data_IF_419596859322
#
_entry.id   IF_419596859322
#
_cell.length_a   1.000
_cell.length_b   1.000
_cell.length_c   1.000
_cell.angle_alpha   90.00
_cell.angle_beta   90.00
_cell.angle_gamma   90.00
#
_symmetry.space_group_name_H-M   'P 1'
#
loop_
_entity.id
_entity.type
_entity.pdbx_description
1 polymer ?
#
# COMPACT_ATOMS: atom_id res chain seq x y z
N UNK A 1 8.18 16.96 -26.68
CA UNK A 1 9.75 16.77 -26.32
C UNK A 1 9.73 15.89 -25.23
N UNK A 2 10.15 14.56 -25.64
CA UNK A 2 9.80 13.42 -25.07
C UNK A 2 11.35 13.08 -24.14
N UNK A 3 11.04 13.54 -22.88
CA UNK A 3 12.45 13.18 -21.82
C UNK A 3 11.68 11.68 -21.64
N UNK A 4 13.33 10.79 -22.17
CA UNK A 4 13.54 9.84 -21.57
C UNK A 4 14.21 9.28 -20.49
N UNK A 5 13.54 9.38 -19.30
CA UNK A 5 13.79 9.17 -17.88
C UNK A 5 14.68 7.64 -18.31
N UNK A 6 16.07 7.45 -18.51
CA UNK A 6 16.98 6.40 -19.04
C UNK A 6 17.90 6.41 -17.71
N UNK A 7 18.09 5.77 -16.63
CA UNK A 7 17.99 5.36 -15.80
C UNK A 7 17.37 4.74 -14.61
N UNK A 8 17.69 3.37 -14.71
CA UNK A 8 16.95 2.57 -13.81
C UNK A 8 17.10 2.92 -12.14
N UNK A 9 16.62 3.46 -11.71
CA UNK A 9 16.48 3.93 -10.41
C UNK A 9 16.55 2.48 -9.11
N UNK A 10 17.35 2.48 -8.60
CA UNK A 10 17.60 1.64 -7.49
C UNK A 10 16.55 1.17 -6.57
N UNK A 11 15.91 1.60 -6.36
CA UNK A 11 14.29 2.26 -6.11
C UNK A 11 13.41 1.20 -6.38
N UNK A 12 13.75 1.02 -7.61
CA UNK A 12 12.91 0.23 -8.69
C UNK A 12 13.24 -1.35 -8.77
N UNK A 13 14.28 -1.96 -7.85
CA UNK A 13 14.65 -3.27 -8.02
C UNK A 13 14.53 -3.81 -6.92
N UNK A 14 14.25 -5.76 -7.01
CA UNK A 14 14.22 -6.53 -5.45
C UNK A 14 15.73 -6.45 -4.78
N UNK A 15 16.59 -6.52 -5.28
CA UNK A 15 17.78 -6.54 -4.68
C UNK A 15 17.95 -4.96 -3.82
N UNK A 16 17.70 -3.76 -4.19
CA UNK A 16 17.70 -3.14 -3.19
C UNK A 16 17.00 -3.24 -1.82
N UNK A 17 15.65 -3.50 -2.25
CA UNK A 17 14.55 -3.26 -1.19
C UNK A 17 14.98 -4.64 0.16
N UNK A 18 15.21 -5.70 -0.68
CA UNK A 18 16.11 -6.80 -0.05
C UNK A 18 17.43 -6.42 1.15
N UNK A 19 17.72 -5.48 0.52
CA UNK A 19 19.32 -4.91 1.08
C UNK A 19 18.48 -4.23 2.55
N UNK A 20 17.99 -3.10 2.11
CA UNK A 20 17.16 -2.41 2.68
C UNK A 20 16.76 -2.60 3.90
N UNK A 21 15.76 -3.54 3.55
CA UNK A 21 14.99 -4.38 4.64
C UNK A 21 15.88 -5.09 5.30
N UNK A 22 17.45 -6.09 5.50
CA UNK A 22 18.13 -6.40 6.17
C UNK A 22 18.91 -5.23 6.93
N UNK A 23 18.92 -4.32 6.45
CA UNK A 23 19.48 -3.48 7.91
C UNK A 23 18.29 -3.06 8.54
N UNK A 24 17.06 -2.98 8.78
CA UNK A 24 16.01 -2.39 8.69
C UNK A 24 15.65 -3.52 9.91
N UNK A 25 15.90 -5.22 9.82
CA UNK A 25 15.82 -5.93 10.34
C UNK A 25 17.03 -5.91 11.47
N UNK A 26 17.96 -5.69 11.06
CA UNK A 26 18.76 -5.47 12.02
C UNK A 26 19.19 -4.49 12.95
N UNK A 27 18.13 -3.12 12.35
CA UNK A 27 18.05 -2.16 13.87
C UNK A 27 16.87 -2.37 14.58
N UNK A 28 15.73 -3.23 14.14
CA UNK A 28 14.89 -3.64 14.83
C UNK A 28 15.27 -4.61 15.90
N UNK A 29 16.21 -5.72 15.86
CA UNK A 29 16.43 -6.41 16.48
C UNK A 29 17.55 -6.01 17.31
N UNK A 30 18.54 -5.05 16.98
CA UNK A 30 19.81 -4.54 18.00
C UNK A 30 18.86 -3.12 18.93
N UNK A 31 17.93 -3.10 18.78
CA UNK A 31 17.33 -1.74 19.55
C UNK A 31 15.22 -1.65 19.90
N UNK A 32 14.85 -2.74 19.02
CA UNK A 32 13.10 -2.15 18.74
C UNK A 32 13.00 -0.90 17.93
N UNK A 33 13.62 -0.93 17.37
CA UNK A 33 13.70 0.79 16.54
C UNK A 33 12.60 0.01 15.34
N UNK A 34 11.54 0.36 14.89
CA UNK A 34 10.79 -0.39 13.82
C UNK A 34 11.07 0.36 12.38
N UNK A 35 12.08 1.41 12.08
CA UNK A 35 12.24 1.39 10.56
C UNK A 35 11.88 2.97 10.10
N UNK A 36 11.49 3.26 8.95
CA UNK A 36 11.39 4.61 8.55
C UNK A 36 10.15 4.61 7.63
N UNK A 37 8.95 5.85 7.72
CA UNK A 37 7.53 5.66 7.56
C UNK A 37 7.83 6.38 5.64
N UNK A 38 7.70 5.55 5.12
CA UNK A 38 7.29 6.25 3.30
C UNK A 38 5.83 6.65 3.64
N UNK A 39 6.01 8.16 2.64
CA UNK A 39 4.28 8.97 2.46
C UNK A 39 4.13 9.83 3.79
N UNK A 40 5.19 9.36 4.93
CA UNK A 40 5.08 9.85 6.14
C UNK A 40 3.46 9.23 6.81
N UNK A 41 3.14 10.16 8.48
CA UNK A 41 2.13 9.37 8.71
C UNK A 41 1.04 10.19 8.66
N UNK A 42 0.86 10.90 7.76
CA UNK A 42 -0.28 11.54 6.93
C UNK A 42 -1.04 10.93 6.09
N UNK A 43 -0.65 10.66 5.12
CA UNK A 43 -0.97 9.59 4.05
C UNK A 43 -1.59 8.48 4.77
N UNK A 44 -0.58 7.92 5.34
CA UNK A 44 -1.23 6.59 6.13
C UNK A 44 -2.60 7.14 7.41
N UNK A 45 -2.58 7.86 8.14
CA UNK A 45 -3.83 8.65 8.96
C UNK A 45 -4.75 8.63 7.90
N UNK A 46 -4.93 9.54 6.74
CA UNK A 46 -5.87 9.82 5.48
C UNK A 46 -6.78 8.49 5.20
N UNK A 47 -5.56 7.37 4.60
CA UNK A 47 -6.18 6.26 4.52
C UNK A 47 -7.25 5.33 5.48
N UNK A 48 -6.44 5.82 6.66
CA UNK A 48 -7.25 4.85 8.02
C UNK A 48 -8.67 5.82 7.87
N UNK A 49 -8.32 7.05 8.23
CA UNK A 49 -9.58 7.64 7.72
C UNK A 49 -10.61 7.44 7.02
N UNK A 50 -10.48 7.06 5.73
CA UNK A 50 -10.94 6.87 4.24
C UNK A 50 -11.96 5.36 4.10
N UNK A 51 -11.13 3.84 5.25
CA UNK A 51 -10.79 3.24 5.22
C UNK A 51 -12.21 2.71 6.36
N UNK A 52 -11.43 3.81 7.83
CA UNK A 52 -12.70 3.44 8.50
C UNK A 52 -14.34 4.26 8.60
N UNK A 53 -14.28 4.92 7.54
CA UNK A 53 -15.65 5.71 7.26
C UNK A 53 -16.32 4.87 6.29
N UNK A 54 -15.82 4.40 5.21
CA UNK A 54 -16.38 3.69 4.04
C UNK A 54 -16.29 1.97 4.21
N UNK A 55 -15.43 1.39 4.56
CA UNK A 55 -15.01 0.12 4.87
C UNK A 55 -15.28 -0.83 5.78
N UNK A 56 -16.67 -1.96 5.82
CA UNK A 56 -17.05 -2.63 6.89
C UNK A 56 -15.68 -3.08 7.73
N UNK A 57 -15.77 -3.58 8.59
CA UNK A 57 -14.64 -4.30 9.85
C UNK A 57 -14.52 -5.33 9.07
N UNK A 58 -15.17 -5.98 8.74
CA UNK A 58 -15.35 -7.84 8.53
C UNK A 58 -14.86 -7.78 7.00
N UNK A 59 -14.47 -6.56 5.92
CA UNK A 59 -14.26 -6.71 4.69
C UNK A 59 -12.75 -7.35 4.23
N UNK A 60 -12.71 -8.10 3.99
CA UNK A 60 -11.13 -8.19 3.45
C UNK A 60 -10.49 -7.01 2.47
N UNK A 61 -9.41 -6.82 3.34
CA UNK A 61 -8.25 -5.65 2.84
C UNK A 61 -7.15 -6.95 2.80
N UNK A 62 -6.71 -6.08 1.36
CA UNK A 62 -5.29 -6.35 1.11
C UNK A 62 -4.36 -4.95 0.94
N UNK A 63 -3.02 -4.73 2.08
CA UNK A 63 -2.02 -3.71 1.40
C UNK A 63 -1.23 -4.84 0.65
N UNK A 64 -0.77 -3.86 -0.54
CA UNK A 64 0.32 -4.28 -2.02
C UNK A 64 1.75 -4.00 -1.85
N UNK A 65 2.75 -3.92 -1.52
CA UNK A 65 4.00 -3.66 -1.53
C UNK A 65 4.21 -3.01 -0.10
N UNK A 66 4.99 -3.36 0.68
CA UNK A 66 4.93 -3.16 2.76
C UNK A 66 6.23 -2.15 2.80
N UNK A 67 6.53 -1.58 1.61
CA UNK A 67 7.31 -0.26 1.60
C UNK A 67 7.99 0.51 2.76
N UNK A 68 8.60 0.32 3.24
CA UNK A 68 9.54 0.87 3.89
C UNK A 68 10.54 1.41 2.72
N UNK A 69 11.02 3.49 2.87
CA UNK A 69 12.22 3.06 2.65
C UNK A 69 12.09 5.09 2.58
N UNK A 70 13.53 5.06 3.04
CA UNK A 70 13.70 6.83 2.93
C UNK A 70 12.93 7.85 3.19
N UNK A 71 12.76 7.96 4.57
CA UNK A 71 12.42 9.38 4.89
C UNK A 71 13.15 9.31 6.06
N UNK A 72 13.81 10.78 6.44
CA UNK A 72 14.53 10.90 7.71
C UNK A 72 13.19 10.79 9.23
N UNK A 73 12.39 10.02 9.00
CA UNK A 73 11.53 9.68 9.93
C UNK A 73 10.90 8.32 10.25
N UNK A 74 10.77 7.70 11.76
CA UNK A 74 11.13 6.45 11.42
C UNK A 74 9.75 5.56 11.64
N UNK A 75 9.45 4.48 10.93
CA UNK A 75 9.06 3.12 11.17
C UNK A 75 8.34 2.20 9.52
N UNK A 76 8.51 1.19 9.74
CA UNK A 76 8.50 -0.15 8.70
C UNK A 76 6.99 -0.13 8.06
N UNK A 77 6.77 -1.01 6.90
CA UNK A 77 5.70 -1.59 6.38
C UNK A 77 4.50 -2.01 7.13
N UNK A 78 3.72 -1.48 6.58
CA UNK A 78 2.14 -1.95 7.49
C UNK A 78 1.93 -1.99 8.43
N UNK A 79 2.37 -0.65 8.89
CA UNK A 79 1.78 -0.50 10.01
C UNK A 79 0.02 0.66 10.06
N UNK A 80 -0.71 0.21 8.91
CA UNK A 80 -1.78 0.47 8.51
C UNK A 80 -2.55 -0.60 9.10
N UNK A 81 -2.12 -1.83 8.42
CA UNK A 81 -3.03 -3.33 8.79
C UNK A 81 -3.25 -2.85 10.45
N UNK A 82 -1.91 -3.28 11.12
CA UNK A 82 -1.75 -3.34 12.65
C UNK A 82 -2.71 -2.36 13.11
N UNK A 83 -2.52 -0.78 12.86
CA UNK A 83 -3.99 0.35 13.08
C UNK A 83 -4.95 -0.02 13.02
N UNK A 84 -5.75 -0.95 11.65
CA UNK A 84 -6.69 -1.32 11.28
C UNK A 84 -7.22 -2.54 12.37
N UNK A 85 -6.02 -3.34 12.64
CA UNK A 85 -6.53 -4.34 13.54
C UNK A 85 -7.08 -3.96 14.86
N UNK A 86 -6.30 -2.89 15.34
CA UNK A 86 -6.90 -2.20 16.54
C UNK A 86 -8.22 -1.37 16.65
N UNK A 87 -8.41 -0.56 15.08
CA UNK A 87 -9.27 0.00 14.73
C UNK A 87 -10.70 -0.21 15.48
N UNK A 88 -10.86 -0.20 16.89
CA UNK A 88 -12.27 -0.28 17.56
C UNK A 88 -13.13 1.27 17.70
N UNK A 89 -14.50 1.11 17.73
CA UNK A 89 -15.30 2.42 18.29
C UNK A 89 -16.65 2.87 17.07
N UNK A 90 -17.12 3.48 17.01
CA UNK A 90 -18.04 3.88 15.89
C UNK A 90 -18.83 3.12 15.50
N UNK A 91 -19.66 1.98 16.40
CA UNK A 91 -19.93 0.61 16.15
C UNK A 91 -19.60 -0.57 16.00
N UNK A 92 -18.18 -0.32 15.86
CA UNK A 92 -17.18 -1.54 15.88
C UNK A 92 -16.78 -2.00 17.12
N UNK A 93 -17.20 -3.64 17.70
CA UNK A 93 -16.92 -4.12 18.63
C UNK A 93 -14.92 -4.84 18.55
N UNK A 94 -14.78 -4.80 17.79
CA UNK A 94 -13.63 -5.68 17.25
C UNK A 94 -13.05 -5.19 16.05
N UNK A 95 -11.37 -4.62 15.48
CA UNK A 95 -11.34 -3.95 14.92
C UNK A 95 -11.19 -5.03 13.34
N UNK A 96 -10.62 -4.32 12.06
CA UNK A 96 -10.32 -4.99 11.21
C UNK A 96 -9.93 -6.82 11.43
N UNK A 97 -10.58 -7.78 10.81
CA UNK A 97 -10.46 -8.67 11.18
C UNK A 97 -9.95 -9.67 10.07
N UNK A 98 -9.91 -9.32 8.79
CA UNK A 98 -9.75 -10.02 7.90
C UNK A 98 -8.40 -8.77 6.71
N UNK A 99 -7.06 -9.11 7.37
CA UNK A 99 -6.19 -8.04 6.75
C UNK A 99 -5.04 -9.30 6.19
N UNK A 100 -4.49 -8.87 5.32
CA UNK A 100 -3.79 -9.34 4.17
C UNK A 100 -2.09 -8.57 3.91
N UNK A 101 -1.04 -8.80 4.45
CA UNK A 101 -0.10 -7.77 3.35
C UNK A 101 0.86 -8.67 2.38
N UNK A 102 0.85 -7.74 1.36
CA UNK A 102 1.93 -8.59 0.51
C UNK A 102 3.01 -7.77 0.39
N UNK A 103 4.18 -8.34 -0.13
CA UNK A 103 5.61 -7.79 -0.79
C UNK A 103 6.38 -8.79 -1.17
N UNK A 104 7.40 -8.37 -2.05
CA UNK A 104 7.81 -9.33 -3.14
C UNK A 104 9.46 -10.20 -2.08
N UNK A 105 9.23 -9.29 -1.21
CA UNK A 105 10.28 -9.56 0.21
C UNK A 105 10.20 -9.96 1.33
N UNK A 106 11.07 -11.48 1.47
CA UNK A 106 10.71 -12.12 2.37
C UNK A 106 10.99 -11.50 3.64
N UNK A 107 12.22 -10.76 3.36
CA UNK A 107 12.40 -9.48 4.53
C UNK A 107 11.95 -8.33 5.29
N UNK A 108 10.89 -8.14 4.08
CA UNK A 108 9.76 -6.73 4.24
C UNK A 108 9.04 -7.58 5.24
N UNK A 109 8.53 -8.98 4.79
CA UNK A 109 7.51 -10.29 6.05
C UNK A 109 7.61 -10.13 6.95
N UNK A 110 8.93 -10.60 7.32
CA UNK A 110 9.47 -10.55 8.29
C UNK A 110 9.72 -9.35 9.68
N UNK A 111 10.00 -8.32 8.72
CA UNK A 111 9.86 -6.91 9.88
C UNK A 111 8.69 -6.77 9.62
N UNK A 112 7.48 -6.56 8.79
CA UNK A 112 6.41 -6.86 9.06
C UNK A 112 5.31 -7.65 10.27
N UNK A 113 6.00 -8.66 10.05
CA UNK A 113 5.47 -9.33 11.35
C UNK A 113 6.02 -9.20 12.33
N UNK A 114 7.53 -8.54 12.98
CA UNK A 114 8.21 -8.42 14.01
C UNK A 114 7.46 -7.36 14.29
N UNK A 115 7.71 -6.29 13.70
CA UNK A 115 6.36 -4.83 14.39
C UNK A 115 5.13 -4.96 14.73
N UNK A 116 4.70 -5.62 14.07
CA UNK A 116 2.97 -6.28 14.10
C UNK A 116 2.72 -6.76 15.75
N UNK A 117 4.04 -7.85 15.88
CA UNK A 117 3.89 -8.58 17.17
C UNK A 117 4.49 -7.36 18.00
N UNK A 118 5.39 -6.68 17.98
CA UNK A 118 5.80 -5.60 19.24
C UNK A 118 4.24 -4.98 19.22
N UNK A 119 4.29 -4.37 18.40
CA UNK A 119 3.07 -3.31 18.35
C UNK A 119 1.45 -3.83 18.60
N UNK A 120 1.14 -5.15 18.56
CA UNK A 120 0.46 -5.77 18.98
C UNK A 120 -0.21 -6.30 20.63
N UNK A 121 1.71 -6.48 20.76
CA UNK A 121 1.64 -7.40 22.29
C UNK A 121 0.39 -6.88 23.12
N UNK A 122 0.12 -7.83 23.90
CA UNK A 122 -0.98 -7.50 25.13
C UNK A 122 -2.76 -7.29 23.94
N UNK A 123 -2.90 -7.17 23.00
CA UNK A 123 -4.03 -7.01 22.77
C UNK A 123 -4.78 -8.18 21.86
N UNK A 124 -5.94 -8.36 22.31
CA UNK A 124 -7.15 -9.03 21.50
C UNK A 124 -7.17 -8.71 20.23
N UNK A 125 -6.38 -9.08 19.50
CA UNK A 125 -6.44 -8.66 17.79
C UNK A 125 -6.72 -9.88 17.05
N UNK A 126 -7.19 -9.57 15.77
CA UNK A 126 -7.21 -10.94 14.82
C UNK A 126 -5.64 -10.84 14.44
N UNK A 127 -5.08 -11.69 13.75
CA UNK A 127 -4.32 -12.46 13.03
C UNK A 127 -3.83 -11.23 11.61
N UNK A 128 -2.78 -11.13 11.29
CA UNK A 128 -2.54 -10.48 10.18
C UNK A 128 -2.21 -11.09 9.66
N UNK A 129 -2.46 -11.43 8.29
CA UNK A 129 -1.70 -12.50 7.43
C UNK A 129 -0.61 -12.23 6.41
N UNK A 130 0.54 -11.91 6.75
CA UNK A 130 1.37 -11.44 5.96
C UNK A 130 2.24 -12.39 4.64
N UNK A 131 2.16 -12.57 3.49
CA UNK A 131 2.55 -13.31 2.54
C UNK A 131 3.63 -13.12 1.67
N UNK A 132 4.51 -13.57 1.47
CA UNK A 132 5.55 -13.56 0.54
C UNK A 132 5.04 -13.23 -1.24
N UNK A 133 4.76 -12.40 -2.35
CA UNK A 133 3.86 -12.65 -2.97
C UNK A 133 4.88 -11.38 -4.00
N UNK A 134 5.42 -11.76 -5.42
CA UNK A 134 5.37 -11.28 -6.70
C UNK A 134 4.09 -10.97 -7.57
N UNK A 135 3.97 -9.46 -6.96
CA UNK A 135 2.57 -9.05 -7.73
C UNK A 135 2.61 -8.74 -9.20
N UNK A 136 3.94 -8.79 -9.83
CA UNK A 136 3.91 -8.39 -11.25
C UNK A 136 4.73 -9.59 -11.91
N UNK A 137 4.42 -10.59 -11.06
CA UNK A 137 5.19 -12.22 -12.04
C UNK A 137 3.50 -12.98 -12.18
N UNK A 138 3.34 -14.06 -12.81
CA UNK A 138 2.33 -14.73 -13.31
C UNK A 138 1.76 -15.28 -12.08
N UNK A 139 0.55 -15.07 -11.81
CA UNK A 139 -0.11 -15.59 -10.20
C UNK A 139 -0.19 -17.01 -10.16
N UNK A 140 1.33 -17.87 -9.89
CA UNK A 140 1.38 -18.88 -9.19
C UNK A 140 0.55 -19.94 -8.14
N UNK A 141 0.47 -20.49 -7.53
CA UNK A 141 -0.05 -21.22 -7.15
C UNK A 141 0.03 -20.73 -5.60
N UNK A 142 0.63 -20.32 -5.21
CA UNK A 142 0.66 -19.18 -3.77
C UNK A 142 0.05 -18.10 -4.29
N UNK A 143 -0.10 -17.33 -5.17
CA UNK A 143 -1.26 -16.47 -6.15
C UNK A 143 -2.66 -16.49 -6.63
N UNK A 144 -2.72 -17.28 -6.59
CA UNK A 144 -4.11 -18.25 -6.73
C UNK A 144 -4.71 -18.48 -5.17
N UNK A 145 -4.12 -18.50 -4.27
CA UNK A 145 -4.25 -18.26 -3.05
C UNK A 145 -5.04 -16.79 -2.44
N UNK A 146 -4.60 -15.54 -3.19
CA UNK A 146 -5.19 -14.23 -2.90
C UNK A 146 -5.97 -13.75 -4.15
N UNK A 147 -5.98 -14.41 -5.77
CA UNK A 147 -7.24 -13.68 -6.33
C UNK A 147 -8.53 -14.33 -5.57
N UNK A 148 -9.19 -12.76 -6.18
CA UNK A 148 -10.48 -13.07 -5.99
C UNK A 148 -10.92 -12.99 -4.17
N UNK A 149 -10.28 -12.38 -3.62
CA UNK A 149 -10.43 -12.76 -2.22
C UNK A 149 -10.97 -11.43 -1.56
N UNK A 150 -10.68 -10.42 -2.27
CA UNK A 150 -10.82 -8.84 -1.20
C UNK A 150 -11.80 -7.98 -1.63
N UNK A 151 -11.95 -7.30 -0.91
CA UNK A 151 -13.06 -6.35 -0.77
C UNK A 151 -12.25 -4.55 -1.34
N UNK A 152 -11.04 -4.67 -0.51
CA UNK A 152 -10.73 -2.77 -0.52
C UNK A 152 -8.26 -3.74 -0.97
N UNK A 153 -8.20 -3.66 -1.84
CA UNK A 153 -6.99 -2.77 -2.58
C UNK A 153 -6.07 -1.57 -2.15
N UNK A 154 -5.12 -1.51 -1.07
CA UNK A 154 -4.40 -0.51 -0.74
C UNK A 154 -3.12 -0.87 -1.16
N UNK A 155 -2.87 0.42 -1.76
CA UNK A 155 -1.43 1.16 -1.97
C UNK A 155 -1.05 2.34 -1.75
N UNK A 156 0.46 2.25 -1.18
CA UNK A 156 1.18 3.34 -0.47
C UNK A 156 2.43 3.33 -1.26
N UNK A 157 2.52 3.44 -2.54
CA UNK A 157 3.41 3.89 -2.97
C UNK A 157 4.69 2.77 -3.93
N UNK A 158 3.63 1.46 -3.62
CA UNK A 158 4.11 0.39 -4.60
C UNK A 158 3.83 0.35 -6.24
N UNK A 159 2.83 1.55 -6.98
CA UNK A 159 3.03 2.04 -7.86
C UNK A 159 3.73 3.12 -7.83
N UNK A 160 4.69 3.76 -7.31
CA UNK A 160 5.54 5.18 -7.44
C UNK A 160 6.90 3.91 -7.51
N UNK A 161 7.08 2.96 -6.72
CA UNK A 161 8.30 2.18 -6.69
C UNK A 161 8.46 1.38 -8.35
N UNK A 162 7.32 0.80 -8.71
CA UNK A 162 7.28 0.32 -9.85
C UNK A 162 7.58 1.12 -10.73
N UNK A 163 6.72 2.19 -10.93
CA UNK A 163 7.07 3.28 -11.95
C UNK A 163 8.17 3.97 -12.08
N UNK A 164 9.31 3.25 -11.29
CA UNK A 164 11.19 3.93 -11.35
C UNK A 164 11.76 3.14 -12.15
N UNK A 165 11.06 1.90 -12.64
CA UNK A 165 11.78 0.90 -13.24
C UNK A 165 11.83 1.24 -15.07
N UNK A 166 12.95 0.33 -15.48
CA UNK A 166 13.31 0.74 -17.25
C UNK A 166 12.40 0.22 -18.28
N UNK A 167 11.77 -1.32 -17.67
CA UNK A 167 10.38 -1.23 -18.13
C UNK A 167 9.07 -1.46 -17.59
N UNK A 168 8.66 0.43 -17.37
CA UNK A 168 8.03 0.88 -16.65
C UNK A 168 6.51 0.51 -17.41
N UNK A 169 6.27 0.74 -18.48
CA UNK A 169 5.31 0.26 -19.40
C UNK A 169 4.56 -1.31 -18.90
N UNK A 170 5.51 -1.80 -19.26
CA UNK A 170 5.42 -3.77 -19.00
C UNK A 170 4.72 -3.67 -17.37
N UNK A 171 5.85 -2.98 -16.49
CA UNK A 171 5.28 -3.37 -15.04
C UNK A 171 3.99 -2.61 -14.39
N UNK A 172 3.62 -1.70 -14.93
CA UNK A 172 2.54 -0.57 -14.79
C UNK A 172 1.45 -1.58 -15.28
N UNK A 173 1.36 -2.18 -16.50
CA UNK A 173 0.23 -2.87 -17.17
C UNK A 173 0.13 -4.42 -16.53
N UNK A 174 1.50 -4.78 -15.41
CA UNK A 174 0.93 -5.98 -14.77
C UNK A 174 0.26 -5.79 -13.47
N UNK A 175 0.56 -4.62 -13.24
CA UNK A 175 0.07 -4.45 -11.88
C UNK A 175 -1.42 -3.90 -11.64
N UNK A 176 -1.79 -3.03 -12.90
CA UNK A 176 -2.96 -3.19 -12.68
C UNK A 176 -3.67 -4.12 -13.34
N UNK A 177 -3.55 -5.35 -13.95
CA UNK A 177 -3.95 -6.46 -13.98
C UNK A 177 -4.11 -7.50 -12.52
N UNK A 178 -2.89 -6.90 -11.57
CA UNK A 178 -3.06 -7.72 -9.97
C UNK A 178 -3.53 -6.78 -9.54
N UNK A 179 -3.73 -5.91 -9.41
CA UNK A 179 -4.66 -5.25 -8.88
C UNK A 179 -6.38 -5.79 -8.66
N UNK A 180 -6.73 -5.70 -10.27
CA UNK A 180 -8.05 -6.34 -10.84
C UNK A 180 -7.91 -7.79 -10.15
N UNK A 181 -6.88 -8.40 -10.29
CA UNK A 181 -6.82 -10.27 -10.10
C UNK A 181 -7.33 -10.14 -8.52
N UNK A 182 -7.27 -8.91 -7.47
CA UNK A 182 -7.19 -9.72 -6.37
C UNK A 182 -8.72 -9.24 -5.59
N UNK A 183 -9.47 -8.42 -6.52
CA UNK A 183 -10.60 -8.50 -6.08
C UNK A 183 -11.56 -9.52 -6.38
N UNK A 184 -12.64 -9.90 -5.29
CA UNK A 184 -13.56 -11.17 -5.61
C UNK A 184 -14.51 -10.52 -6.55
N UNK A 185 -15.20 -11.18 -6.98
CA UNK A 185 -16.33 -11.08 -8.07
C UNK A 185 -17.60 -10.64 -8.08
N UNK A 186 -18.06 -10.00 -6.51
CA UNK A 186 -18.92 -9.70 -6.17
C UNK A 186 -18.96 -8.84 -4.90
N UNK A 187 -19.68 -8.04 -4.61
CA UNK A 187 -19.54 -6.85 -2.95
C UNK A 187 -19.88 -5.80 -3.52
N UNK A 188 -20.87 -5.08 -2.20
CA UNK A 188 -21.32 -3.93 -2.97
C UNK A 188 -19.91 -2.67 -2.64
N UNK A 189 -19.36 -3.29 -1.92
CA UNK A 189 -18.05 -1.90 -1.17
C UNK A 189 -16.67 -2.86 -1.68
N UNK A 190 -16.29 -2.53 -3.16
CA UNK A 190 -15.36 -2.62 -3.73
C UNK A 190 -14.03 -1.66 -4.03
N UNK A 191 -12.97 -1.36 -3.31
CA UNK A 191 -12.09 0.32 -3.47
C UNK A 191 -10.49 -0.22 -3.59
N UNK A 192 -10.32 0.44 -4.70
CA UNK A 192 -8.86 0.69 -4.68
C UNK A 192 -8.23 1.50 -4.39
N UNK A 193 -7.96 1.83 -3.26
CA UNK A 193 -7.17 3.06 -2.43
C UNK A 193 -5.48 3.03 -2.73
N UNK A 194 -5.06 4.41 -3.66
CA UNK A 194 -3.87 4.66 -3.70
C UNK A 194 -3.38 6.09 -3.44
N UNK A 195 -2.07 5.86 -2.53
CA UNK A 195 -1.16 6.93 -2.19
C UNK A 195 -0.13 7.43 -2.55
N UNK A 196 0.42 8.28 -3.65
CA UNK A 196 1.06 8.46 -4.20
C UNK A 196 2.27 9.80 -4.21
N UNK A 197 3.40 10.36 -4.61
CA UNK A 197 4.13 11.37 -3.73
C UNK A 197 4.53 11.70 -5.00
N UNK A 198 4.51 10.63 -6.31
CA UNK A 198 5.12 11.21 -7.87
C UNK A 198 4.22 11.38 -8.65
N UNK A 199 2.85 11.20 -8.43
CA UNK A 199 1.53 11.31 -9.75
C UNK A 199 0.40 12.08 -8.65
N UNK A 200 -0.28 13.39 -9.59
CA UNK A 200 -1.27 14.04 -8.99
C UNK A 200 -2.16 13.13 -9.21
N UNK A 201 -3.74 13.23 -8.59
CA UNK A 201 -4.64 13.01 -8.65
C UNK A 201 -5.15 12.77 -10.62
N UNK A 202 -5.08 13.58 -11.02
CA UNK A 202 -5.70 13.47 -12.61
C UNK A 202 -4.77 12.54 -13.18
N UNK A 203 -3.31 12.49 -12.94
CA UNK A 203 -2.86 11.68 -13.66
C UNK A 203 -2.75 10.35 -12.94
N UNK A 204 -2.85 9.68 -11.72
CA UNK A 204 -3.41 8.78 -11.14
C UNK A 204 -4.57 8.53 -11.84
N UNK A 205 -5.85 8.98 -11.88
CA UNK A 205 -7.23 8.45 -12.72
C UNK A 205 -6.99 7.96 -13.94
N UNK A 206 -6.46 9.27 -14.97
CA UNK A 206 -6.00 8.51 -16.31
C UNK A 206 -4.69 7.12 -16.36
N UNK A 207 -3.91 7.04 -15.77
CA UNK A 207 -3.32 5.86 -15.67
C UNK A 207 -4.08 4.40 -15.46
N UNK A 208 -4.82 4.60 -14.06
CA UNK A 208 -5.86 3.46 -13.86
C UNK A 208 -7.06 3.26 -14.67
N UNK A 209 -7.31 4.37 -15.53
CA UNK A 209 -8.55 4.24 -16.79
C UNK A 209 -8.70 3.24 -17.29
N UNK A 210 -10.12 2.44 -16.67
CA UNK A 210 -10.89 1.14 -17.65
C UNK A 210 -11.90 0.97 -16.96
N UNK A 211 -12.53 -0.05 -17.61
CA UNK A 211 -14.05 -0.15 -17.82
C UNK A 211 -13.98 -0.78 -15.99
N UNK A 212 -13.27 -1.41 -15.49
CA UNK A 212 -13.07 -2.20 -14.28
C UNK A 212 -13.14 -0.92 -12.99
N UNK A 213 -12.26 -0.12 -13.16
CA UNK A 213 -11.91 0.79 -12.44
C UNK A 213 -12.35 2.44 -12.20
N UNK A 214 -13.45 2.87 -11.84
CA UNK A 214 -14.36 3.85 -11.70
C UNK A 214 -13.83 5.16 -10.58
N UNK A 215 -13.00 6.66 -11.26
CA UNK A 215 -12.79 7.60 -10.01
C UNK A 215 -13.70 7.52 -9.36
N UNK A 216 -13.99 7.52 -7.92
CA UNK A 216 -14.72 7.39 -7.20
C UNK A 216 -14.81 9.28 -6.22
N UNK A 217 -13.28 9.48 -5.83
CA UNK A 217 -12.83 10.46 -5.11
C UNK A 217 -11.90 10.35 -4.25
N UNK A 218 -11.16 11.69 -4.37
CA UNK A 218 -9.97 11.57 -4.11
C UNK A 218 -9.98 12.26 -2.94
N UNK A 219 -9.00 11.78 -1.35
CA UNK A 219 -8.92 11.71 -0.44
C UNK A 219 -8.28 12.99 0.05
N UNK A 220 -9.07 13.96 0.72
CA UNK A 220 -8.80 15.41 1.38
C UNK A 220 -7.07 15.27 1.61
N UNK A 221 -6.23 16.46 1.27
CA UNK A 221 -5.25 16.81 1.74
C UNK A 221 -5.71 17.53 3.00
N UNK A 222 -4.98 17.54 4.16
CA UNK A 222 -4.35 18.82 5.23
C UNK A 222 -3.79 19.95 4.80
N UNK A 223 -2.61 19.50 3.90
CA UNK A 223 -1.45 20.28 3.87
C UNK A 223 -1.41 20.64 2.46
N UNK A 224 -2.17 21.87 1.80
CA UNK A 224 -1.91 22.32 0.40
C UNK A 224 -0.31 23.59 0.18
N UNK A 225 0.39 23.52 -0.48
CA UNK A 225 1.23 24.40 -1.12
C UNK A 225 0.71 25.03 -2.07
N UNK A 226 0.32 26.28 -2.36
CA UNK A 226 0.33 26.95 -3.55
C UNK A 226 1.75 27.82 -4.05
N UNK A 227 2.15 27.65 -4.93
CA UNK A 227 3.02 28.75 -5.90
C UNK A 227 3.08 28.81 -6.66
N UNK A 228 3.40 30.20 -7.48
CA UNK A 228 2.82 30.77 -8.64
C UNK A 228 1.33 29.96 -9.60
N UNK A 229 0.76 29.79 -8.75
CA UNK A 229 -0.93 29.40 -9.34
C UNK A 229 -1.00 27.87 -9.33
N UNK A 230 0.09 27.21 -8.80
CA UNK A 230 -0.02 25.54 -8.84
C UNK A 230 -0.38 25.18 -7.71
N UNK A 231 -0.76 24.39 -7.38
CA UNK A 231 -0.93 24.08 -5.63
C UNK A 231 -0.51 22.57 -5.80
N UNK A 232 0.37 22.43 -4.98
CA UNK A 232 1.15 21.15 -4.54
C UNK A 232 1.13 20.78 -3.37
N UNK A 233 1.20 19.04 -3.55
CA UNK A 233 0.91 18.37 -2.46
C UNK A 233 1.95 17.63 -2.00
N UNK A 234 2.12 17.23 -0.69
CA UNK A 234 3.26 16.26 -0.42
C UNK A 234 2.69 15.00 -0.51
N UNK A 235 1.32 14.68 -1.07
CA UNK A 235 0.90 12.86 -1.17
C UNK A 235 -0.64 12.84 -1.77
N UNK A 236 -0.62 12.83 -2.98
CA UNK A 236 -1.88 12.64 -3.71
C UNK A 236 -2.10 10.90 -2.77
N UNK A 237 -4.08 11.09 -2.87
CA UNK A 237 -4.55 10.08 -2.51
C UNK A 237 -6.02 9.47 -3.06
N UNK A 238 -6.09 9.01 -4.60
CA UNK A 238 -7.45 8.29 -4.75
C UNK A 238 -7.97 7.46 -4.78
N UNK A 239 -9.45 7.36 -4.81
CA UNK A 239 -10.49 6.06 -4.88
C UNK A 239 -10.48 5.81 -6.03
N UNK A 240 -10.66 4.63 -6.39
CA UNK A 240 -11.57 3.87 -7.07
C UNK A 240 -12.31 3.00 -6.87
N UNK A 241 -13.39 2.82 -7.31
CA UNK A 241 -15.10 1.68 -6.96
C UNK A 241 -14.59 1.06 -8.11
N UNK A 242 -14.37 -0.78 -7.77
CA UNK A 242 -14.65 -1.44 -8.56
C UNK A 242 -15.73 -2.06 -9.10
N UNK A 243 -16.10 -2.08 -10.95
CA UNK A 243 -17.18 -2.16 -11.41
C UNK A 243 -17.83 -3.83 -10.82
#
# INVERSE_FOLDING_TARGET
MNVEFNSDSALGTKEYWDQHYDVELTNFDDTGDEGCVWFGRNSENRMLKFVRENVPSDAPIVEMGLFCADCDQLSPGSRLLSFLAILTGDQRSQGYTKLCGLDYSERAIELCRKTSNQQLEGKEVPEINFQTADILSDLNETQSQLCHKHDVVLDKGTWDAISLNGDRMLRLAQYRSAVLSLFRESGEKRYFVIFSCNFTGDELVDLFKCEALNFFQEIPTQSQMTFGGKTGVTTTGVVFKVS
#
